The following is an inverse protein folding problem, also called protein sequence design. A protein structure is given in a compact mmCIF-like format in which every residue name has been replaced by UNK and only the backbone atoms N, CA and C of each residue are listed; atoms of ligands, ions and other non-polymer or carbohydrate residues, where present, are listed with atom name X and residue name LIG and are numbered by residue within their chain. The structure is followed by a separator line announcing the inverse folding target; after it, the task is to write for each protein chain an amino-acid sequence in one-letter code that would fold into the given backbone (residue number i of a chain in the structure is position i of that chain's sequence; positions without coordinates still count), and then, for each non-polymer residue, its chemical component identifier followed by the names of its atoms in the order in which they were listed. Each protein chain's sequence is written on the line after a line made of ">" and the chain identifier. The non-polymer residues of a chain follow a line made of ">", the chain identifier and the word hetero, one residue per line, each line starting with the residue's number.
data_IF_321163897786
#
_entry.id   IF_321163897786
#
_cell.length_a   1.000
_cell.length_b   1.000
_cell.length_c   1.000
_cell.angle_alpha   90.00
_cell.angle_beta   90.00
_cell.angle_gamma   90.00
#
_symmetry.space_group_name_H-M   'P 1'
#
loop_
_entity.id
_entity.type
_entity.pdbx_description
1 polymer ?
#
# COMPACT_ATOMS: atom_id res chain seq x y z
N UNK A 1 -0.89 -12.96 8.80
CA UNK A 1 0.38 -12.36 9.04
C UNK A 1 -0.01 -10.73 8.87
N UNK A 2 0.80 -9.88 9.34
CA UNK A 2 0.86 -8.47 8.91
C UNK A 2 1.41 -7.78 7.66
N UNK A 3 0.45 -7.68 7.00
CA UNK A 3 1.25 -7.61 5.58
C UNK A 3 0.62 -6.16 5.06
N UNK A 4 1.91 -5.61 4.82
CA UNK A 4 1.90 -3.85 4.23
C UNK A 4 1.76 -3.96 2.59
N UNK A 5 0.75 -3.23 1.74
CA UNK A 5 0.70 -3.51 0.62
C UNK A 5 1.23 -2.00 0.37
N UNK A 6 2.21 -1.80 -0.15
CA UNK A 6 2.96 -0.44 -0.23
C UNK A 6 2.58 -0.01 -1.85
N UNK A 7 2.35 1.31 -2.23
CA UNK A 7 2.20 1.95 -3.41
C UNK A 7 0.77 1.45 -3.88
N UNK A 8 -0.57 1.00 -3.05
CA UNK A 8 -1.58 -0.01 -3.54
C UNK A 8 -2.99 0.98 -3.15
N UNK A 9 -3.46 1.69 -4.52
CA UNK A 9 -4.85 2.56 -4.17
C UNK A 9 -5.56 1.73 -4.68
N UNK A 10 -6.05 1.07 -5.42
CA UNK A 10 -6.88 -0.13 -5.86
C UNK A 10 -7.16 -1.10 -4.74
N UNK A 11 -6.59 -1.55 -3.53
CA UNK A 11 -6.76 -2.46 -2.92
C UNK A 11 -7.46 -3.85 -3.10
N UNK A 12 -7.18 -4.05 -4.46
CA UNK A 12 -7.34 -5.62 -5.07
C UNK A 12 -6.22 -6.62 -4.28
N UNK A 13 -5.27 -6.47 -3.82
CA UNK A 13 -4.13 -7.32 -3.22
C UNK A 13 -4.97 -7.42 -2.22
N UNK A 14 -4.61 -6.19 -1.34
CA UNK A 14 -5.28 -5.97 0.30
C UNK A 14 -6.35 -7.21 0.33
N UNK A 15 -7.84 -6.61 -0.28
CA UNK A 15 -8.84 -7.38 -0.20
C UNK A 15 -8.72 -9.01 -0.06
N UNK A 16 -7.83 -9.45 -1.42
CA UNK A 16 -7.57 -10.68 -1.24
C UNK A 16 -6.94 -11.43 -0.03
N UNK A 17 -5.60 -10.74 0.41
CA UNK A 17 -4.48 -10.45 1.43
C UNK A 17 -5.77 -11.19 2.93
N UNK A 18 -6.86 -10.20 2.67
CA UNK A 18 -8.01 -10.57 3.83
C UNK A 18 -8.90 -11.34 3.52
N UNK A 19 -9.33 -11.69 2.30
CA UNK A 19 -10.14 -13.00 2.40
C UNK A 19 -9.60 -14.18 2.83
N UNK A 20 -8.33 -13.89 2.93
CA UNK A 20 -7.64 -15.64 3.12
C UNK A 20 -7.11 -15.30 5.01
N UNK A 21 -7.61 -13.98 5.67
CA UNK A 21 -7.44 -14.15 7.37
C UNK A 21 -6.01 -13.57 7.39
N UNK A 22 -5.65 -12.70 7.00
CA UNK A 22 -4.17 -11.78 6.97
C UNK A 22 -5.05 -10.52 7.83
N UNK A 23 -3.88 -9.62 8.22
CA UNK A 23 -4.26 -8.44 8.87
C UNK A 23 -3.47 -7.65 7.75
N UNK A 24 -4.00 -7.39 6.43
CA UNK A 24 -3.16 -6.66 5.66
C UNK A 24 -3.94 -4.93 5.31
N UNK A 25 -2.82 -4.27 5.50
CA UNK A 25 -3.44 -2.87 5.30
C UNK A 25 -2.82 -2.69 3.50
N UNK A 26 -3.71 -1.36 2.58
CA UNK A 26 -3.12 -0.75 1.96
C UNK A 26 -1.99 0.46 1.77
N UNK A 27 -1.62 1.02 1.74
CA UNK A 27 -0.94 2.02 1.89
C UNK A 27 -0.52 2.77 0.45
N UNK A 28 -0.97 4.26 -0.10
CA UNK A 28 -0.79 4.90 -0.89
C UNK A 28 -1.31 5.99 -1.02
N UNK A 29 -0.17 7.37 -1.73
CA UNK A 29 -0.22 8.95 -1.78
C UNK A 29 -1.55 8.88 -2.09
N UNK A 30 -2.46 8.58 -2.53
CA UNK A 30 -3.88 8.27 -3.40
C UNK A 30 -4.98 8.02 -2.06
N UNK A 31 -5.89 8.35 -2.30
CA UNK A 31 -7.38 7.93 -1.83
C UNK A 31 -7.63 6.45 -2.56
N UNK A 32 -8.20 5.40 -1.36
CA UNK A 32 -8.12 4.06 -2.12
C UNK A 32 -9.20 4.09 -3.21
N UNK A 33 -9.38 3.57 -4.19
CA UNK A 33 -10.81 2.98 -4.68
C UNK A 33 -11.33 1.50 -4.64
N UNK A 34 -10.91 1.03 -3.58
CA UNK A 34 -11.22 -0.08 -3.54
C UNK A 34 -11.76 -0.34 -2.43
N UNK A 35 -12.25 1.16 -1.99
CA UNK A 35 -13.73 1.16 -0.81
C UNK A 35 -13.55 0.89 0.79
N UNK A 36 -12.29 0.34 1.00
CA UNK A 36 -12.05 -0.02 2.12
C UNK A 36 -10.92 0.73 3.14
N UNK A 37 -11.58 2.04 3.63
CA UNK A 37 -10.51 3.15 4.30
C UNK A 37 -10.61 2.75 5.62
N UNK A 38 -10.84 1.77 6.20
CA UNK A 38 -10.64 1.50 7.49
C UNK A 38 -9.54 0.39 7.63
N UNK A 39 -9.02 -0.26 6.05
CA UNK A 39 -7.44 -1.10 5.75
C UNK A 39 -6.40 0.25 5.23
N UNK A 40 -6.99 1.46 4.51
CA UNK A 40 -6.13 2.05 3.56
C UNK A 40 -5.25 3.30 4.38
N UNK A 41 -4.08 3.20 4.49
CA UNK A 41 -2.93 3.92 5.07
C UNK A 41 -2.46 4.95 3.87
N UNK A 42 -3.26 6.19 4.43
CA UNK A 42 -3.31 7.16 3.18
C UNK A 42 -1.78 7.91 3.85
N UNK A 43 -0.41 7.83 2.76
CA UNK A 43 0.52 8.62 3.32
C UNK A 43 1.85 7.74 2.56
N UNK A 44 3.28 7.97 2.82
CA UNK A 44 3.88 7.71 2.35
C UNK A 44 4.47 6.03 3.40
N UNK A 45 4.49 5.48 2.31
CA UNK A 45 4.79 4.07 2.39
C UNK A 45 6.46 3.96 3.30
N UNK A 46 7.00 4.54 3.51
CA UNK A 46 8.36 4.55 4.06
C UNK A 46 8.17 4.61 5.57
N UNK A 47 6.87 5.19 5.93
CA UNK A 47 6.67 5.74 7.04
C UNK A 47 5.95 4.52 7.65
N UNK A 48 4.91 4.42 6.71
CA UNK A 48 4.06 3.06 6.86
C UNK A 48 5.11 1.62 7.46
N UNK A 49 6.12 1.48 6.35
CA UNK A 49 7.14 0.49 6.61
C UNK A 49 7.45 0.32 8.30
N UNK A 50 7.77 1.45 8.88
CA UNK A 50 8.55 1.49 10.02
C UNK A 50 7.58 0.72 11.21
N UNK A 51 6.07 0.39 10.64
CA UNK A 51 5.53 -0.36 11.43
C UNK A 51 5.04 0.35 13.02
N UNK A 52 4.85 -0.34 14.16
CA UNK A 52 4.50 0.49 15.20
C UNK A 52 2.78 0.19 15.40
N UNK A 53 2.78 1.96 15.44
CA UNK A 53 1.17 2.05 15.52
C UNK A 53 1.02 2.71 14.00
N UNK A 54 -0.45 2.37 13.24
CA UNK A 54 -0.72 3.28 12.19
C UNK A 54 -2.16 3.66 12.15
N UNK A 55 -2.00 4.53 11.48
CA UNK A 55 -3.74 4.87 11.56
C UNK A 55 -4.16 4.59 10.19
N UNK A 56 -5.59 4.31 10.11
CA UNK A 56 -6.04 4.28 8.52
C UNK A 56 -7.10 5.49 8.32
N UNK A 57 -7.22 5.40 6.83
CA UNK A 57 -8.46 6.31 6.68
C UNK A 57 -9.72 7.14 7.66
N UNK A 58 -10.39 6.03 7.73
CA UNK A 58 -11.66 5.78 9.12
C UNK A 58 -10.69 6.78 10.36
N UNK A 59 -9.88 7.04 10.90
CA UNK A 59 -9.48 7.51 11.68
C UNK A 59 -8.67 6.55 12.82
N UNK A 60 -9.34 5.54 12.91
CA UNK A 60 -8.72 4.83 14.00
C UNK A 60 -7.05 3.83 13.69
N UNK A 61 -6.65 4.15 14.98
CA UNK A 61 -5.33 3.41 14.97
C UNK A 61 -5.26 1.86 15.30
N UNK A 62 -4.26 1.45 14.42
CA UNK A 62 -3.81 -0.09 14.71
C UNK A 62 -2.62 -0.35 14.91
N UNK A 63 -2.40 -1.73 16.03
CA UNK A 63 -1.05 -1.69 16.17
C UNK A 63 -0.65 -2.74 15.74
N UNK A 64 0.01 -2.32 14.60
CA UNK A 64 0.93 -3.44 14.11
C UNK A 64 2.33 -4.36 14.58
N UNK A 65 3.26 -3.55 15.59
CA UNK A 65 4.49 -3.40 15.83
C UNK A 65 5.35 -4.13 14.37
N UNK A 66 5.29 -4.97 13.87
CA UNK A 66 6.09 -5.47 12.75
C UNK A 66 5.57 -6.09 11.69
N UNK A 67 5.77 -5.69 10.49
CA UNK A 67 5.26 -6.84 9.17
C UNK A 67 6.21 -7.73 9.34
N UNK A 68 5.15 -8.96 8.43
CA UNK A 68 5.77 -9.75 8.39
C UNK A 68 5.80 -10.00 7.00
N UNK A 69 5.09 -9.36 6.12
CA UNK A 69 5.36 -9.00 4.55
C UNK A 69 5.31 -7.85 4.35
N UNK A 70 6.13 -7.64 3.49
CA UNK A 70 5.90 -6.78 2.23
C UNK A 70 5.35 -6.55 0.94
N UNK A 71 4.36 -6.31 0.65
CA UNK A 71 3.98 -6.21 -1.32
C UNK A 71 4.04 -4.73 -1.75
N UNK A 72 5.08 -4.02 -2.68
CA UNK A 72 5.38 -2.90 -3.39
C UNK A 72 4.73 -3.11 -4.70
N UNK A 73 3.88 -2.43 -5.14
CA UNK A 73 3.59 -2.14 -6.45
C UNK A 73 4.38 -0.20 -7.09
N UNK A 74 5.44 -0.30 -6.89
CA UNK A 74 5.59 1.04 -7.23
C UNK A 74 5.35 1.52 -8.70
N UNK A 75 5.24 3.10 -8.93
CA UNK A 75 4.79 3.08 -10.33
C UNK A 75 5.31 3.16 -11.65
N UNK A 76 5.14 2.22 -11.96
CA UNK A 76 6.19 1.80 -13.58
C UNK A 76 6.23 2.33 -14.59
N UNK A 77 5.47 3.78 -14.27
CA UNK A 77 6.17 4.95 -15.31
C UNK A 77 7.95 4.80 -15.81
N UNK A 78 8.80 4.69 -15.05
CA UNK A 78 9.88 4.42 -15.23
C UNK A 78 10.81 3.06 -15.02
N UNK A 79 10.26 2.07 -14.68
CA UNK A 79 10.55 0.83 -14.43
C UNK A 79 10.53 -0.28 -16.24
N UNK A 80 9.31 0.27 -16.15
CA UNK A 80 8.87 -0.16 -18.23
C UNK A 80 9.81 0.17 -19.15
N UNK A 81 9.95 -0.64 -20.14
CA UNK A 81 10.41 -0.41 -21.41
C UNK A 81 9.35 0.67 -21.90
N UNK A 82 8.30 0.29 -21.67
CA UNK A 82 7.13 0.97 -22.63
C UNK A 82 7.22 2.23 -21.71
N UNK A 83 7.73 2.75 -20.54
CA UNK A 83 8.34 4.36 -20.42
C UNK A 83 9.62 4.92 -20.54
N UNK A 84 10.09 4.06 -21.38
CA UNK A 84 12.32 4.54 -21.74
C UNK A 84 11.71 5.33 -22.86
N UNK A 85 10.69 5.75 -23.44
CA UNK A 85 10.53 6.98 -24.16
C UNK A 85 10.52 8.03 -23.64
N UNK A 86 10.02 8.45 -22.48
CA UNK A 86 10.20 9.79 -21.34
C UNK A 86 11.42 10.04 -20.97
N UNK A 87 11.96 8.69 -20.58
CA UNK A 87 13.60 8.99 -19.76
C UNK A 87 14.64 9.63 -20.76
N UNK A 88 14.26 9.60 -22.36
CA UNK A 88 15.29 10.64 -23.36
C UNK A 88 14.44 11.20 -24.28
N UNK A 89 13.95 12.17 -23.86
CA UNK A 89 13.27 13.64 -24.69
C UNK A 89 14.14 13.80 -25.56
N UNK A 90 13.79 13.67 -26.98
CA UNK A 90 14.45 14.44 -28.04
C UNK A 90 14.04 15.92 -27.78
#
# INVERSE_FOLDING_TARGET
>A
MKILVACEESQAVTTEMRKLGHEAYSCDLQEPSGGHPEWHIHGDALDALMGGQIVTMDGIPHNVGAWDMLIAHPPCTYLSNAGACRLYPR
#
